data_IF_516883368013
#
_entry.id   IF_516883368013
#
_cell.length_a   1.000
_cell.length_b   1.000
_cell.length_c   1.000
_cell.angle_alpha   90.00
_cell.angle_beta   90.00
_cell.angle_gamma   90.00
#
_symmetry.space_group_name_H-M   'P 1'
#
loop_
_entity.id
_entity.type
_entity.pdbx_description
1 polymer ?
#
# COMPACT_ATOMS: atom_id res chain seq x y z
N UNK A 1 -2.59 13.52 -15.23
CA UNK A 1 -1.51 14.07 -15.62
C UNK A 1 -1.09 13.59 -16.27
N UNK A 2 0.07 12.19 -16.26
CA UNK A 2 0.60 11.39 -17.35
C UNK A 2 -0.06 10.83 -18.31
N UNK A 3 -1.20 10.27 -17.60
CA UNK A 3 -1.85 9.70 -19.00
C UNK A 3 -1.95 10.50 -20.09
N UNK A 4 -2.28 11.93 -20.01
CA UNK A 4 -2.87 12.15 -21.09
C UNK A 4 -1.39 12.86 -21.73
N UNK A 5 -0.51 13.43 -21.10
CA UNK A 5 1.34 13.73 -21.37
C UNK A 5 1.78 12.39 -22.29
N UNK A 6 1.38 11.18 -21.76
CA UNK A 6 2.24 10.07 -22.08
C UNK A 6 1.75 9.66 -23.92
N UNK A 7 -0.05 10.08 -24.38
CA UNK A 7 -0.52 10.03 -25.04
C UNK A 7 0.05 11.49 -26.11
N UNK A 8 -0.05 12.12 -25.91
CA UNK A 8 0.59 13.47 -26.65
C UNK A 8 2.72 12.87 -26.89
N UNK A 9 2.72 12.30 -26.14
CA UNK A 9 4.37 11.92 -26.79
C UNK A 9 4.10 10.11 -27.59
N UNK A 10 3.03 9.65 -28.06
CA UNK A 10 2.57 9.18 -28.91
C UNK A 10 2.51 7.82 -28.13
N UNK A 11 2.49 7.93 -27.24
CA UNK A 11 2.21 6.06 -26.68
C UNK A 11 1.13 5.66 -26.33
N UNK A 12 0.82 4.48 -26.87
CA UNK A 12 -0.38 3.49 -26.62
C UNK A 12 -1.01 3.34 -24.91
N UNK A 13 -2.21 3.28 -25.40
CA UNK A 13 -2.72 3.12 -23.72
C UNK A 13 -2.07 1.67 -23.23
N UNK A 14 -2.04 1.08 -23.38
CA UNK A 14 -1.63 -0.42 -23.49
C UNK A 14 -0.10 -0.22 -23.04
N UNK A 15 0.71 0.63 -23.67
CA UNK A 15 2.16 0.83 -23.29
C UNK A 15 2.30 2.03 -21.50
N UNK A 16 1.09 3.08 -21.73
CA UNK A 16 0.82 3.65 -20.42
C UNK A 16 0.16 2.49 -19.57
N UNK A 17 -0.38 1.58 -19.66
CA UNK A 17 -0.48 0.47 -18.47
C UNK A 17 0.23 -0.39 -18.16
N UNK A 18 1.48 -0.93 -18.72
CA UNK A 18 2.33 -1.89 -18.51
C UNK A 18 3.25 -0.95 -17.85
N UNK A 19 3.29 0.01 -17.84
CA UNK A 19 4.42 1.59 -17.53
C UNK A 19 3.83 1.22 -15.85
N UNK A 20 2.54 1.33 -15.56
CA UNK A 20 1.96 1.62 -14.20
C UNK A 20 2.05 -0.40 -13.39
N UNK A 21 1.34 -1.07 -14.49
CA UNK A 21 1.67 -2.73 -13.81
C UNK A 21 3.62 -3.10 -13.63
N UNK A 22 4.78 -2.17 -14.72
CA UNK A 22 5.67 -2.92 -14.07
C UNK A 22 6.31 -2.11 -12.69
N UNK A 23 5.21 -1.24 -12.24
CA UNK A 23 6.04 -0.51 -10.98
C UNK A 23 5.70 -1.22 -9.85
N UNK A 24 4.14 -1.78 -9.77
CA UNK A 24 3.98 -3.08 -9.03
C UNK A 24 4.29 -4.21 -8.86
N UNK A 25 4.34 -4.71 -10.04
CA UNK A 25 5.36 -5.83 -10.36
C UNK A 25 6.67 -6.21 -9.62
N UNK A 26 7.86 -5.00 -9.93
CA UNK A 26 8.81 -5.00 -9.75
C UNK A 26 8.83 -4.79 -8.04
N UNK A 27 8.06 -3.83 -6.96
CA UNK A 27 7.89 -4.07 -5.84
C UNK A 27 7.44 -5.23 -5.14
N UNK A 28 6.47 -5.54 -5.72
CA UNK A 28 5.70 -7.28 -5.54
C UNK A 28 7.20 -8.08 -5.41
N UNK A 29 7.64 -8.00 -6.11
CA UNK A 29 9.36 -9.32 -6.24
C UNK A 29 10.33 -8.22 -5.35
N UNK A 30 10.71 -6.98 -5.55
CA UNK A 30 11.65 -6.64 -4.92
C UNK A 30 11.52 -6.80 -3.09
N UNK A 31 10.40 -6.66 -2.55
CA UNK A 31 10.21 -6.50 -0.97
C UNK A 31 10.58 -7.34 -0.76
N UNK A 32 10.32 -8.93 -1.04
CA UNK A 32 10.80 -9.72 -0.30
C UNK A 32 12.20 -10.21 -0.88
N UNK A 33 12.72 -9.82 -1.53
CA UNK A 33 14.39 -9.70 -1.73
C UNK A 33 14.77 -8.73 -0.89
N UNK A 34 14.89 -7.72 -0.94
CA UNK A 34 15.01 -6.69 0.28
C UNK A 34 14.87 -7.16 1.42
N UNK A 35 13.87 -7.80 2.01
CA UNK A 35 13.86 -8.64 3.73
C UNK A 35 15.19 -9.20 3.42
N UNK A 36 15.08 -10.41 3.14
CA UNK A 36 16.57 -11.18 2.87
C UNK A 36 17.76 -10.03 2.83
N UNK A 37 17.72 -9.31 2.53
CA UNK A 37 18.86 -8.52 2.60
C UNK A 37 19.52 -7.41 4.26
N UNK A 38 17.95 -7.44 4.43
CA UNK A 38 17.96 -6.35 5.83
C UNK A 38 19.24 -6.82 6.60
N UNK A 39 19.58 -8.16 7.02
CA UNK A 39 20.57 -8.54 7.92
C UNK A 39 22.04 -8.42 7.60
N UNK A 40 21.89 -8.38 6.49
CA UNK A 40 23.45 -7.56 5.80
C UNK A 40 23.56 -6.24 5.55
N UNK A 41 22.59 -5.44 5.21
CA UNK A 41 22.54 -3.68 5.05
C UNK A 41 22.15 -3.43 6.25
N UNK A 42 21.37 -3.42 6.92
CA UNK A 42 20.77 -2.70 8.06
C UNK A 42 19.14 -1.99 7.61
N UNK A 43 18.39 -2.24 8.44
CA UNK A 43 17.08 -1.74 8.57
C UNK A 43 17.27 -0.81 8.19
N UNK A 44 18.17 0.14 8.70
CA UNK A 44 18.00 1.94 8.74
C UNK A 44 18.65 2.20 7.24
N UNK A 45 19.90 1.15 6.44
CA UNK A 45 20.15 1.86 5.61
C UNK A 45 19.26 1.54 4.50
N UNK A 46 18.77 0.24 4.45
CA UNK A 46 17.73 0.48 3.41
C UNK A 46 16.94 1.47 3.41
N UNK A 47 16.24 1.76 4.55
CA UNK A 47 15.55 2.69 4.59
C UNK A 47 15.71 4.15 3.26
N UNK A 48 17.31 4.65 4.03
CA UNK A 48 17.81 5.86 3.41
C UNK A 48 18.41 5.48 1.69
N UNK A 49 18.83 4.53 2.02
CA UNK A 49 18.93 4.32 0.49
C UNK A 49 18.18 4.39 -0.45
N UNK A 50 16.66 3.22 -0.33
CA UNK A 50 15.61 3.62 -0.52
C UNK A 50 14.95 4.96 -1.47
N UNK A 51 14.64 5.87 0.06
CA UNK A 51 14.19 7.21 0.13
C UNK A 51 15.38 8.14 -0.84
N UNK A 52 16.52 7.71 -0.94
CA UNK A 52 17.64 8.44 -1.91
C UNK A 52 17.18 7.69 -2.96
N UNK A 53 17.00 6.87 -3.86
CA UNK A 53 16.96 5.93 -5.13
C UNK A 53 15.75 7.04 -5.72
N UNK A 54 14.49 6.81 -4.54
CA UNK A 54 13.08 7.02 -5.21
C UNK A 54 13.59 8.49 -5.42
N UNK A 55 13.72 9.28 -4.74
CA UNK A 55 13.87 10.50 -4.60
C UNK A 55 14.47 11.08 -6.16
N UNK A 56 15.72 10.74 -6.42
CA UNK A 56 16.67 10.58 -7.51
C UNK A 56 16.07 10.44 -8.65
N UNK A 57 15.26 9.12 -8.90
CA UNK A 57 14.48 8.54 -10.12
C UNK A 57 13.14 10.12 -9.97
N UNK A 58 12.74 10.14 -9.17
CA UNK A 58 11.64 11.12 -9.26
C UNK A 58 12.01 12.36 -10.13
N UNK A 59 13.71 13.01 -10.10
CA UNK A 59 14.20 14.18 -10.45
C UNK A 59 13.99 13.68 -12.27
N UNK A 60 14.67 12.14 -11.95
CA UNK A 60 15.12 12.18 -13.32
C UNK A 60 13.83 11.58 -14.24
N UNK A 61 12.96 11.29 -13.83
CA UNK A 61 11.40 11.12 -14.69
C UNK A 61 11.10 12.19 -15.30
N UNK A 62 11.02 13.39 -14.53
CA UNK A 62 10.83 14.72 -15.08
C UNK A 62 11.75 14.75 -16.68
N UNK A 63 12.92 14.01 -16.92
CA UNK A 63 13.69 14.94 -17.88
C UNK A 63 13.40 14.35 -19.00
N UNK A 64 12.38 12.47 -19.06
CA UNK A 64 12.12 11.81 -19.88
C UNK A 64 11.19 12.61 -20.52
N UNK A 65 10.60 13.74 -20.18
CA UNK A 65 9.14 14.82 -21.02
C UNK A 65 9.90 15.33 -22.21
N UNK A 66 11.88 15.45 -21.55
CA UNK A 66 11.90 16.08 -22.95
C UNK A 66 13.01 15.47 -24.46
N UNK A 67 12.38 14.26 -24.34
CA UNK A 67 12.65 12.96 -25.49
C UNK A 67 11.39 13.42 -26.79
N UNK A 68 11.68 13.59 -27.84
CA UNK A 68 11.16 13.62 -28.62
C UNK A 68 10.95 12.47 -29.39
N UNK A 69 11.75 11.13 -29.27
CA UNK A 69 11.58 9.94 -29.67
C UNK A 69 10.38 8.99 -28.71
N UNK A 70 9.59 8.87 -28.90
CA UNK A 70 8.25 8.14 -28.46
C UNK A 70 9.05 6.58 -27.45
N UNK A 71 9.51 6.23 -28.77
CA UNK A 71 10.46 4.72 -28.30
C UNK A 71 11.23 4.82 -26.68
N UNK A 72 12.35 5.61 -26.89
CA UNK A 72 13.19 6.59 -26.40
C UNK A 72 12.34 6.63 -24.27
N UNK A 73 11.06 7.66 -25.08
CA UNK A 73 10.28 7.97 -24.22
C UNK A 73 9.95 6.88 -23.12
N UNK A 74 9.33 5.99 -23.63
CA UNK A 74 8.25 4.63 -22.84
C UNK A 74 9.63 3.72 -22.40
N UNK A 75 10.44 3.52 -23.25
CA UNK A 75 11.25 2.76 -22.50
C UNK A 75 12.16 3.43 -21.54
N UNK A 76 12.28 4.55 -21.46
CA UNK A 76 12.82 5.49 -20.43
C UNK A 76 12.44 5.51 -19.32
N UNK A 77 10.70 5.81 -19.67
CA UNK A 77 9.54 5.40 -18.55
C UNK A 77 9.56 4.55 -17.69
N UNK A 78 9.24 3.19 -18.56
CA UNK A 78 9.51 1.64 -18.11
C UNK A 78 11.15 1.55 -16.84
N UNK A 79 11.90 1.84 -17.41
CA UNK A 79 13.00 1.71 -16.80
C UNK A 79 13.05 2.91 -15.22
N UNK A 80 12.57 3.98 -15.44
CA UNK A 80 12.67 4.94 -14.63
C UNK A 80 11.95 4.47 -13.51
N UNK A 81 10.85 3.97 -13.98
CA UNK A 81 9.43 3.52 -12.93
C UNK A 81 10.48 2.00 -12.28
N UNK A 82 10.75 0.97 -13.17
CA UNK A 82 11.30 0.13 -12.33
C UNK A 82 12.79 0.74 -11.12
N UNK A 83 13.27 1.40 -11.52
CA UNK A 83 14.35 2.08 -10.58
C UNK A 83 13.36 2.57 -9.51
N UNK A 84 12.57 3.61 -9.40
CA UNK A 84 11.83 4.13 -8.55
C UNK A 84 10.92 2.78 -7.68
N UNK A 85 10.86 1.58 -8.50
CA UNK A 85 10.13 0.68 -7.54
C UNK A 85 11.16 0.20 -6.66
N UNK A 86 11.98 -0.05 -7.06
CA UNK A 86 13.42 -0.67 -6.22
C UNK A 86 13.58 0.10 -5.57
N UNK A 87 13.41 1.42 -5.01
CA UNK A 87 13.59 2.55 -4.13
C UNK A 87 12.63 2.36 -3.35
N UNK A 88 11.11 2.35 -4.19
CA UNK A 88 10.29 2.12 -2.85
C UNK A 88 10.43 0.82 -1.97
N UNK A 89 10.29 -0.01 -2.69
CA UNK A 89 10.63 -1.68 -2.23
C UNK A 89 11.47 -1.21 -0.90
N UNK A 90 12.69 -0.92 -1.52
CA UNK A 90 13.98 -0.76 -0.41
C UNK A 90 13.05 0.22 1.26
N UNK A 91 12.50 1.37 0.82
CA UNK A 91 12.10 2.23 2.04
C UNK A 91 11.14 1.39 2.52
N UNK A 92 9.70 0.97 2.22
CA UNK A 92 8.89 0.29 2.66
C UNK A 92 9.17 -0.61 3.94
N UNK A 93 10.46 -1.71 3.32
CA UNK A 93 10.86 -3.06 3.55
C UNK A 93 11.63 -2.52 5.12
N UNK A 94 12.28 -1.52 4.87
CA UNK A 94 13.32 -1.14 6.50
C UNK A 94 12.14 -0.46 7.55
N UNK A 95 11.54 0.40 6.91
CA UNK A 95 10.45 1.28 7.62
C UNK A 95 9.89 0.42 8.20
N UNK A 96 8.95 -1.17 7.78
CA UNK A 96 8.42 -1.72 8.42
C UNK A 96 9.36 -2.21 9.30
N UNK A 97 10.41 -3.05 9.13
CA UNK A 97 11.03 -3.88 9.75
C UNK A 97 11.30 -2.33 11.09
N UNK A 98 11.89 -1.20 11.28
CA UNK A 98 11.93 -0.21 11.98
C UNK A 98 10.96 -0.71 13.00
N UNK A 99 9.86 -0.35 12.41
CA UNK A 99 8.36 -0.11 13.40
C UNK A 99 8.31 -1.35 13.86
N UNK A 100 8.38 -2.55 13.62
CA UNK A 100 8.27 -3.61 14.26
C UNK A 100 9.13 -4.02 15.38
N UNK A 101 10.44 -3.70 15.36
CA UNK A 101 11.47 -3.93 16.22
C UNK A 101 11.29 -2.76 17.44
N UNK A 102 10.87 -1.57 17.09
CA UNK A 102 10.83 -0.42 17.98
C UNK A 102 9.12 -0.50 18.75
N UNK A 103 8.75 -0.89 18.23
CA UNK A 103 6.90 -1.25 18.56
C UNK A 103 6.82 -2.84 19.12
N UNK A 104 7.75 -3.73 19.37
CA UNK A 104 7.80 -5.25 19.57
C UNK A 104 6.80 -5.76 20.19
N UNK A 105 6.62 -4.94 21.54
CA UNK A 105 4.48 -5.14 22.43
C UNK A 105 3.63 -4.48 21.93
N UNK A 106 3.47 -3.96 20.86
CA UNK A 106 2.20 -3.35 19.97
C UNK A 106 2.48 -3.41 18.41
N UNK A 107 3.13 -3.92 17.93
CA UNK A 107 3.47 -3.84 16.63
C UNK A 107 1.98 -3.38 15.88
N UNK A 108 0.92 -4.06 16.46
CA UNK A 108 -0.19 -3.93 15.24
C UNK A 108 -0.86 -2.52 15.29
N UNK A 109 -0.24 -1.80 16.59
CA UNK A 109 -0.87 -0.22 17.06
C UNK A 109 -0.15 0.83 15.79
N UNK A 110 1.29 0.43 16.19
CA UNK A 110 2.39 1.17 15.23
C UNK A 110 1.96 0.94 13.64
N UNK A 111 2.17 -0.68 13.41
CA UNK A 111 1.59 -0.84 12.17
C UNK A 111 0.01 0.38 11.43
N UNK A 112 -0.76 0.07 12.11
CA UNK A 112 -2.07 0.56 12.20
C UNK A 112 -2.04 2.16 11.87
N UNK A 113 -1.17 2.43 12.59
CA UNK A 113 -1.15 4.57 12.76
C UNK A 113 -0.21 4.39 11.50
N UNK A 114 1.14 3.78 11.09
CA UNK A 114 1.84 3.80 9.41
C UNK A 114 0.93 3.96 8.63
N UNK A 115 -0.41 3.12 8.33
CA UNK A 115 -1.14 2.78 7.18
C UNK A 115 -2.17 3.68 7.70
N UNK A 116 -2.54 4.95 8.96
CA UNK A 116 -3.36 6.08 9.02
C UNK A 116 -2.60 6.79 7.80
N UNK A 117 -1.13 6.83 8.18
CA UNK A 117 -0.49 7.91 7.18
C UNK A 117 -0.20 8.20 6.03
N UNK A 118 -0.24 6.51 5.48
CA UNK A 118 0.09 6.29 4.17
C UNK A 118 -1.49 6.48 3.65
N UNK A 119 -3.07 5.97 4.39
CA UNK A 119 -4.06 6.49 4.09
C UNK A 119 -4.26 8.10 3.75
N UNK A 120 -3.94 8.82 4.48
CA UNK A 120 -3.62 10.46 4.36
C UNK A 120 -2.85 11.04 3.24
N UNK A 121 -1.94 10.57 3.13
CA UNK A 121 -1.08 10.50 2.06
C UNK A 121 -2.05 9.92 0.21
N UNK A 122 -2.42 9.16 0.53
CA UNK A 122 -3.31 8.68 -0.86
C UNK A 122 -4.28 9.92 -1.23
N UNK A 123 -4.90 10.33 0.04
CA UNK A 123 -5.75 11.35 0.01
C UNK A 123 -5.21 12.48 -0.35
N UNK A 124 -4.36 13.08 0.22
CA UNK A 124 -3.47 14.40 -0.14
C UNK A 124 -2.91 14.45 -1.05
N UNK A 125 -2.07 13.54 -1.65
CA UNK A 125 -1.30 13.32 -2.52
C UNK A 125 -1.83 14.18 -3.73
N UNK A 126 -2.62 12.94 -4.45
CA UNK A 126 -3.66 14.01 -5.66
C UNK A 126 -3.76 15.43 -5.36
N UNK A 127 -4.57 15.37 -4.24
CA UNK A 127 -4.58 16.80 -4.11
C UNK A 127 -3.60 17.73 -4.18
N UNK A 128 -2.79 18.06 -3.46
CA UNK A 128 -1.34 18.86 -3.42
C UNK A 128 -0.92 18.59 -4.61
N UNK A 129 -0.50 17.59 -5.02
CA UNK A 129 0.05 16.96 -6.82
C UNK A 129 -1.02 18.03 -8.20
N UNK A 130 -2.26 18.34 -7.81
CA UNK A 130 -3.01 18.87 -8.52
C UNK A 130 -2.55 20.58 -8.22
N UNK A 131 -2.81 20.62 -7.34
CA UNK A 131 -2.44 22.34 -6.72
C UNK A 131 -0.89 22.83 -7.39
N UNK A 132 -0.12 21.78 -6.72
CA UNK A 132 1.70 21.97 -7.46
C UNK A 132 1.35 22.11 -8.94
N UNK A 133 0.47 21.14 -9.90
CA UNK A 133 0.51 21.27 -10.90
C UNK A 133 -0.02 22.47 -11.83
N UNK A 134 -1.14 23.29 -11.53
CA UNK A 134 -1.64 24.61 -11.33
C UNK A 134 -0.56 25.46 -11.67
N UNK A 135 0.48 25.74 -10.37
CA UNK A 135 1.01 26.89 -10.06
C UNK A 135 2.65 26.57 -11.27
N UNK A 136 3.29 25.31 -11.15
CA UNK A 136 4.69 24.78 -11.38
C UNK A 136 4.62 24.53 -13.16
N UNK A 137 3.00 23.52 -13.12
CA UNK A 137 3.25 23.09 -14.80
C UNK A 137 3.64 22.04 -14.67
N UNK A 138 3.77 20.68 -15.35
CA UNK A 138 4.01 19.50 -15.37
C UNK A 138 5.26 19.14 -14.35
N UNK A 139 6.05 19.33 -14.21
CA UNK A 139 7.14 19.59 -13.74
C UNK A 139 7.28 19.63 -12.25
N UNK A 140 6.59 20.57 -11.81
CA UNK A 140 6.90 20.88 -10.45
C UNK A 140 6.40 19.84 -9.38
N UNK A 141 5.14 18.88 -9.64
CA UNK A 141 5.11 18.04 -8.76
C UNK A 141 6.07 16.57 -8.36
N UNK A 142 6.70 16.60 -9.21
CA UNK A 142 7.70 15.71 -9.28
C UNK A 142 9.06 16.26 -8.41
N UNK A 143 9.13 17.16 -8.40
CA UNK A 143 10.70 18.16 -7.99
C UNK A 143 10.21 17.88 -6.37
N UNK A 144 8.75 18.33 -6.07
CA UNK A 144 8.17 18.52 -4.81
C UNK A 144 7.87 17.23 -3.96
N UNK A 145 7.90 16.65 -5.00
CA UNK A 145 7.89 14.94 -4.33
C UNK A 145 9.52 14.81 -3.92
N UNK A 146 10.60 14.96 -4.79
CA UNK A 146 11.57 14.55 -4.43
C UNK A 146 12.22 15.13 -3.31
N UNK A 147 11.88 16.42 -3.25
CA UNK A 147 12.17 17.06 -2.07
C UNK A 147 11.59 17.26 -0.93
N UNK A 148 10.53 16.39 -0.49
CA UNK A 148 9.70 15.53 0.48
C UNK A 148 10.47 14.28 0.85
N UNK A 149 10.47 13.91 -0.28
CA UNK A 149 11.63 12.25 0.24
C UNK A 149 13.22 12.45 0.78
N UNK A 150 13.57 13.86 0.22
CA UNK A 150 14.90 14.15 0.87
C UNK A 150 14.54 14.82 1.94
N UNK A 151 13.89 15.36 2.31
CA UNK A 151 13.64 15.83 3.73
C UNK A 151 13.67 14.45 5.11
N UNK A 152 12.35 13.75 4.07
CA UNK A 152 12.15 12.64 4.88
C UNK A 152 13.64 11.84 5.39
N UNK A 153 14.42 11.84 4.30
CA UNK A 153 15.83 11.19 4.17
C UNK A 153 16.63 11.57 5.20
N UNK A 154 16.64 13.05 5.33
CA UNK A 154 17.71 13.69 6.35
C UNK A 154 16.65 13.45 7.59
N UNK A 155 15.61 14.01 7.60
CA UNK A 155 15.06 13.26 9.39
C UNK A 155 15.29 12.44 9.77
N UNK A 156 14.99 10.79 9.20
CA UNK A 156 15.09 9.53 9.07
C UNK A 156 16.60 9.42 9.27
N UNK A 157 17.76 9.82 9.18
CA UNK A 157 19.22 9.86 9.12
C UNK A 157 19.68 10.39 10.77
N UNK A 158 18.95 11.60 11.08
CA UNK A 158 19.05 11.97 12.50
C UNK A 158 17.98 11.30 13.69
N UNK A 159 17.15 10.75 13.57
CA UNK A 159 15.98 10.54 14.20
C UNK A 159 16.26 8.89 13.88
N UNK A 160 16.99 7.91 13.31
CA UNK A 160 16.82 6.58 13.72
C UNK A 160 17.89 6.09 14.18
N UNK A 161 18.67 5.27 15.15
CA UNK A 161 19.68 5.04 15.59
C UNK A 161 20.30 3.51 14.55
N UNK A 162 21.49 3.50 14.56
CA UNK A 162 22.04 2.24 13.73
C UNK A 162 21.76 0.81 14.92
N UNK A 163 21.42 0.26 13.88
CA UNK A 163 21.14 -0.93 14.87
C UNK A 163 22.35 -1.99 14.60
N UNK A 164 22.81 -2.88 15.50
CA UNK A 164 24.04 -3.63 15.33
C UNK A 164 23.44 -5.15 15.68
N UNK A 165 22.71 -5.46 15.10
CA UNK A 165 22.22 -7.12 15.55
C UNK A 165 23.10 -7.93 14.65
N UNK A 166 23.73 -9.26 14.73
CA UNK A 166 24.13 -9.70 14.32
C UNK A 166 23.42 -10.25 12.86
N UNK A 167 24.16 -10.58 11.47
CA UNK A 167 23.07 -11.55 10.85
C UNK A 167 22.80 -12.63 10.78
N UNK A 168 21.77 -12.53 11.03
CA UNK A 168 20.88 -13.90 11.03
C UNK A 168 20.62 -14.18 9.73
N UNK A 169 21.05 -15.64 8.77
CA UNK A 169 20.61 -16.17 7.88
C UNK A 169 19.12 -16.47 7.96
N UNK A 170 17.99 -16.08 7.74
CA UNK A 170 16.69 -16.79 8.03
C UNK A 170 16.58 -16.79 6.69
N UNK A 171 15.62 -18.52 6.00
CA UNK A 171 15.62 -18.37 4.70
C UNK A 171 13.98 -18.07 4.27
N UNK A 172 14.09 -17.52 3.29
CA UNK A 172 12.21 -17.09 2.69
C UNK A 172 11.68 -17.76 2.19
N UNK A 173 11.99 -19.07 1.77
CA UNK A 173 11.21 -20.66 1.71
C UNK A 173 10.89 -21.45 2.68
N UNK A 174 11.75 -21.25 4.21
CA UNK A 174 10.93 -21.46 5.01
C UNK A 174 9.44 -21.06 5.02
N UNK A 175 9.95 -19.14 5.39
CA UNK A 175 8.75 -18.56 5.34
C UNK A 175 7.08 -18.78 4.62
N UNK A 176 7.38 -19.28 3.29
CA UNK A 176 6.64 -18.99 2.85
C UNK A 176 5.93 -20.65 2.58
N UNK A 177 6.74 -21.56 2.71
CA UNK A 177 6.17 -22.48 3.16
C UNK A 177 5.20 -23.19 4.25
N UNK A 178 5.21 -21.95 5.48
CA UNK A 178 4.39 -21.83 6.66
C UNK A 178 2.81 -21.84 6.48
N UNK A 179 2.39 -22.96 5.81
CA UNK A 179 1.02 -22.74 5.83
C UNK A 179 0.18 -21.23 6.22
N UNK A 180 -0.54 -21.17 7.52
CA UNK A 180 -0.54 -19.70 7.96
C UNK A 180 0.18 -18.72 7.44
N UNK A 181 1.27 -18.55 7.17
CA UNK A 181 2.06 -17.34 6.93
C UNK A 181 1.21 -17.21 5.01
N UNK A 182 1.08 -17.98 4.32
CA UNK A 182 0.88 -17.93 2.63
C UNK A 182 -0.78 -17.70 2.77
N UNK A 183 -1.62 -17.79 3.74
CA UNK A 183 -3.34 -17.87 4.02
C UNK A 183 -3.34 -16.59 4.09
N UNK A 184 -2.32 -15.56 5.52
CA UNK A 184 -2.93 -14.24 5.36
C UNK A 184 -2.06 -13.58 4.42
N UNK A 185 -1.11 -14.01 3.63
CA UNK A 185 -0.78 -13.30 2.10
C UNK A 185 -1.58 -13.04 1.40
N UNK A 186 -2.53 -14.80 0.66
CA UNK A 186 -3.44 -14.47 0.15
C UNK A 186 -4.41 -13.45 0.19
N UNK A 187 -4.99 -13.31 2.12
CA UNK A 187 -6.15 -12.94 2.40
C UNK A 187 -5.63 -11.30 1.83
N UNK A 188 -4.22 -11.12 2.24
CA UNK A 188 -4.10 -9.72 2.24
C UNK A 188 -4.22 -9.26 0.83
N UNK A 189 -3.45 -9.79 -0.17
CA UNK A 189 -3.31 -9.34 -1.75
C UNK A 189 -4.82 -9.60 -2.01
N UNK A 190 -6.24 -10.35 -1.59
CA UNK A 190 -7.13 -10.18 -2.14
C UNK A 190 -8.01 -8.90 -1.44
N UNK A 191 -7.65 -8.98 -0.51
CA UNK A 191 -8.48 -7.20 0.35
C UNK A 191 -7.99 -6.41 -0.49
N UNK A 192 -6.52 -6.11 -0.92
CA UNK A 192 -5.42 -4.51 -1.74
C UNK A 192 -6.59 -4.72 -2.84
N UNK A 193 -6.63 -6.13 -3.86
CA UNK A 193 -7.11 -6.05 -4.53
C UNK A 193 -8.32 -5.40 -4.69
N UNK A 194 -9.17 -5.97 -3.83
CA UNK A 194 -10.64 -5.32 -3.19
C UNK A 194 -10.70 -3.99 -3.47
N UNK A 195 -9.97 -3.51 -2.95
CA UNK A 195 -10.03 -2.34 -2.25
C UNK A 195 -9.84 -1.05 -4.07
N UNK A 196 -8.74 -2.10 -4.41
CA UNK A 196 -7.93 -1.14 -5.50
C UNK A 196 -9.22 -1.64 -6.78
N UNK A 197 -9.47 -2.43 -7.14
CA UNK A 197 -10.85 -2.37 -7.75
C UNK A 197 -11.76 -1.67 -7.95
N UNK A 198 -12.31 -1.19 -6.12
CA UNK A 198 -13.61 -0.41 -5.80
C UNK A 198 -13.14 0.87 -6.37
N UNK A 199 -11.99 1.96 -6.44
CA UNK A 199 -11.45 3.17 -7.44
C UNK A 199 -12.14 3.31 -8.57
N UNK A 200 -12.05 2.60 -9.47
CA UNK A 200 -12.54 2.83 -10.49
C UNK A 200 -13.85 2.25 -10.99
N UNK A 201 -14.47 1.17 -9.81
CA UNK A 201 -15.78 0.73 -10.48
C UNK A 201 -16.84 1.44 -9.75
N UNK A 202 -16.67 2.44 -8.57
CA UNK A 202 -17.35 2.44 -7.33
C UNK A 202 -17.68 4.05 -8.83
N UNK A 203 -16.83 4.61 -9.10
CA UNK A 203 -16.47 5.84 -10.09
C UNK A 203 -17.25 5.74 -11.53
N UNK A 204 -17.07 4.22 -11.84
CA UNK A 204 -17.66 4.53 -12.67
C UNK A 204 -19.61 4.02 -12.47
N UNK A 205 -19.57 3.47 -11.24
CA UNK A 205 -20.97 3.06 -10.32
C UNK A 205 -22.22 4.36 -10.43
N UNK A 206 -21.01 5.32 -10.10
CA UNK A 206 -21.75 6.85 -9.61
C UNK A 206 -22.23 7.64 -10.40
N UNK A 207 -21.74 7.20 -11.72
CA UNK A 207 -21.99 8.08 -13.36
C UNK A 207 -23.69 7.74 -13.53
N UNK A 208 -23.95 6.42 -13.38
CA UNK A 208 -25.10 5.90 -13.54
C UNK A 208 -26.11 6.66 -12.75
N UNK A 209 -26.11 7.50 -11.68
CA UNK A 209 -27.08 8.07 -10.82
C UNK A 209 -26.84 9.32 -10.92
N UNK A 210 -25.92 10.10 -12.15
CA UNK A 210 -25.90 11.50 -12.41
C UNK A 210 -24.94 12.42 -11.30
N UNK A 211 -24.13 11.36 -10.40
CA UNK A 211 -23.83 11.81 -8.92
C UNK A 211 -22.43 13.27 -9.71
N UNK A 212 -22.63 14.26 -8.93
CA UNK A 212 -21.18 14.82 -8.90
C UNK A 212 -19.87 14.64 -8.39
N UNK A 213 -18.72 14.97 -8.77
CA UNK A 213 -17.27 14.73 -8.60
C UNK A 213 -17.48 14.35 -6.95
N UNK A 214 -18.15 16.32 -6.68
CA UNK A 214 -17.98 15.83 -5.47
C UNK A 214 -18.59 14.78 -4.16
N UNK A 215 -19.75 14.51 -5.02
CA UNK A 215 -20.56 12.78 -4.11
C UNK A 215 -19.79 11.59 -4.35
N UNK A 216 -18.54 11.70 -5.02
CA UNK A 216 -18.18 10.41 -5.80
C UNK A 216 -16.47 10.47 -4.89
N UNK A 217 -16.26 11.78 -4.53
CA UNK A 217 -15.24 12.03 -3.64
C UNK A 217 -15.85 11.99 -1.88
N UNK A 218 -17.18 12.12 -1.80
CA UNK A 218 -17.63 11.84 -0.90
C UNK A 218 -17.86 10.19 -0.45
N UNK A 219 -17.93 9.65 -1.14
CA UNK A 219 -17.98 8.38 -1.16
C UNK A 219 -16.44 7.28 -0.50
N UNK A 220 -15.44 8.02 -0.95
CA UNK A 220 -14.00 7.81 -0.74
C UNK A 220 -13.66 8.21 0.20
N UNK A 221 -14.08 9.18 1.06
CA UNK A 221 -13.96 10.21 2.11
C UNK A 221 -14.32 9.64 3.47
N UNK A 222 -15.64 8.52 2.86
CA UNK A 222 -16.55 7.74 4.01
C UNK A 222 -15.27 6.60 4.06
N UNK A 223 -15.52 5.94 2.97
CA UNK A 223 -14.55 4.76 3.19
C UNK A 223 -12.82 4.81 4.05
N UNK A 224 -12.53 6.06 3.92
CA UNK A 224 -10.81 6.60 4.35
C UNK A 224 -11.24 6.66 5.85
N UNK A 225 -12.53 7.63 6.18
CA UNK A 225 -12.58 7.81 7.61
C UNK A 225 -12.87 6.51 8.27
N UNK A 226 -13.61 5.80 8.16
CA UNK A 226 -13.99 4.49 8.16
C UNK A 226 -13.19 3.51 9.13
N UNK A 227 -11.79 3.74 7.82
CA UNK A 227 -10.68 2.86 7.93
C UNK A 227 -9.79 3.66 9.00
N UNK A 228 -9.92 4.60 9.14
CA UNK A 228 -8.80 5.48 10.22
C UNK A 228 -9.06 5.13 11.41
N UNK A 229 -10.57 5.70 11.83
CA UNK A 229 -11.60 5.59 12.89
C UNK A 229 -10.72 4.47 13.58
N UNK A 230 -11.06 2.97 12.51
CA UNK A 230 -11.23 2.16 13.18
C UNK A 230 -9.93 1.22 13.13
N UNK A 231 -8.84 1.21 12.68
CA UNK A 231 -7.63 0.70 12.61
C UNK A 231 -7.23 0.76 13.97
N UNK A 232 -7.10 1.66 14.75
CA UNK A 232 -6.79 1.99 16.02
C UNK A 232 -7.22 1.56 17.00
N UNK A 233 -8.72 1.24 16.80
CA UNK A 233 -9.55 0.39 17.82
C UNK A 233 -9.01 -0.87 17.28
N UNK A 234 -9.15 -1.49 16.58
CA UNK A 234 -8.69 -2.96 15.87
C UNK A 234 -7.22 -3.17 16.70
N UNK A 235 -6.38 -2.12 16.18
CA UNK A 235 -4.76 -2.35 17.13
C UNK A 235 -4.98 -1.92 18.41
N UNK A 236 -5.45 -1.62 19.18
CA UNK A 236 -5.71 -1.89 20.78
C UNK A 236 -6.14 -2.97 21.21
N UNK A 237 -7.32 -3.61 20.45
CA UNK A 237 -8.08 -5.09 20.64
C UNK A 237 -7.10 -5.73 20.39
N UNK A 238 -6.01 -6.28 19.48
CA UNK A 238 -5.03 -7.27 19.10
C UNK A 238 -3.85 -7.14 20.33
N UNK A 239 -3.66 -6.38 21.25
CA UNK A 239 -3.11 -6.35 22.12
C UNK A 239 -3.53 -7.28 22.88
N UNK A 240 -4.73 -7.75 23.43
CA UNK A 240 -5.11 -8.60 24.13
C UNK A 240 -4.50 -10.43 23.23
N UNK A 241 -3.78 -10.65 23.57
CA UNK A 241 -2.15 -11.58 22.88
C UNK A 241 -2.96 -13.10 22.65
N UNK A 242 -4.15 -12.97 22.47
CA UNK A 242 -5.01 -14.38 22.15
C UNK A 242 -4.94 -14.57 20.51
N UNK A 243 -3.98 -15.23 20.14
CA UNK A 243 -3.97 -15.08 18.83
C UNK A 243 -4.83 -15.94 17.33
N UNK A 244 -5.55 -16.67 18.53
CA UNK A 244 -7.33 -16.89 17.46
C UNK A 244 -7.79 -15.78 17.80
N UNK A 245 -7.97 -14.63 17.97
CA UNK A 245 -8.63 -12.88 17.96
C UNK A 245 -8.17 -12.54 16.89
N UNK A 246 -6.80 -12.45 16.46
CA UNK A 246 -6.15 -11.37 15.22
C UNK A 246 -6.88 -12.02 13.90
N UNK A 247 -6.51 -13.73 14.21
CA UNK A 247 -7.26 -14.48 12.84
C UNK A 247 -9.04 -13.95 12.76
N UNK A 248 -9.51 -14.33 13.70
CA UNK A 248 -11.47 -14.13 14.03
C UNK A 248 -11.33 -12.82 13.02
N UNK A 249 -10.59 -11.35 14.02
CA UNK A 249 -10.65 -10.52 13.25
C UNK A 249 -10.22 -9.97 11.84
N UNK A 250 -9.58 -10.90 11.43
CA UNK A 250 -9.28 -10.83 10.00
C UNK A 250 -10.65 -11.59 9.07
N UNK A 251 -10.81 -12.67 9.84
CA UNK A 251 -11.96 -13.40 8.75
C UNK A 251 -13.19 -12.45 8.58
N UNK A 252 -13.82 -11.45 10.18
CA UNK A 252 -14.57 -11.00 9.99
C UNK A 252 -14.63 -9.82 8.98
N UNK A 253 -13.43 -9.31 9.37
CA UNK A 253 -13.05 -7.80 8.42
C UNK A 253 -13.69 -8.46 6.94
N UNK A 254 -12.73 -9.73 6.41
CA UNK A 254 -13.21 -9.89 5.01
C UNK A 254 -14.79 -10.24 5.05
N UNK A 255 -14.99 -10.78 6.07
CA UNK A 255 -16.63 -10.82 5.88
C UNK A 255 -17.18 -9.59 5.99
N UNK A 256 -16.76 -8.48 6.22
CA UNK A 256 -17.79 -7.16 5.92
C UNK A 256 -17.23 -6.46 4.89
N UNK A 257 -16.18 -6.75 3.89
CA UNK A 257 -15.89 -6.53 2.96
C UNK A 257 -16.63 -6.65 2.03
N UNK A 258 -16.52 -8.58 1.83
CA UNK A 258 -17.58 -9.28 1.16
C UNK A 258 -19.32 -8.64 1.13
N UNK A 259 -19.53 -8.27 2.26
CA UNK A 259 -21.06 -7.43 2.32
C UNK A 259 -21.09 -6.06 2.07
N UNK A 260 -19.97 -5.61 2.16
CA UNK A 260 -19.94 -4.03 1.48
C UNK A 260 -20.49 -4.11 -0.15
N UNK A 261 -19.20 -5.06 -0.37
CA UNK A 261 -19.52 -5.28 -2.20
C UNK A 261 -21.18 -5.69 -2.85
N UNK A 262 -21.83 -6.71 -1.85
CA UNK A 262 -22.82 -6.89 -2.32
C UNK A 262 -23.93 -5.73 -1.98
N UNK A 263 -23.69 -4.97 -0.99
CA UNK A 263 -24.58 -3.56 -0.70
C UNK A 263 -24.62 -2.30 -1.77
N UNK A 264 -23.39 -2.34 -2.47
CA UNK A 264 -22.84 -1.17 -3.37
C UNK A 264 -23.49 -0.88 -4.26
N UNK A 265 -24.22 -2.42 -5.04
CA UNK A 265 -25.01 -2.74 -6.50
C UNK A 265 -26.34 -3.23 -6.31
N UNK A 266 -26.93 -2.79 -7.18
CA UNK A 266 -28.55 -3.50 -7.37
C UNK A 266 -27.91 -4.96 -7.17
N UNK A 267 -28.05 -5.63 -6.04
CA UNK A 267 -27.45 -6.85 -6.19
C UNK A 267 -29.10 -7.52 -6.44
N UNK A 268 -29.30 -9.00 -6.91
CA UNK A 268 -30.81 -9.92 -7.32
C UNK A 268 -30.91 -10.20 -5.77
N UNK A 269 -30.03 -10.12 -4.79
CA UNK A 269 -30.12 -10.45 -2.99
C UNK A 269 -31.39 -8.59 -2.28
N UNK A 270 -30.34 -8.15 -2.97
CA UNK A 270 -31.29 -6.78 -2.76
C UNK A 270 -32.63 -6.53 -3.31
N UNK A 271 -32.70 -6.60 -4.40
CA UNK A 271 -33.87 -6.95 -4.81
C UNK A 271 -34.96 -7.66 -4.68
N UNK A 272 -34.54 -8.40 -3.80
CA UNK A 272 -35.82 -9.41 -2.99
C UNK A 272 -36.11 -8.83 -1.70
N UNK A 273 -35.21 -7.80 -1.34
CA UNK A 273 -35.52 -6.97 -0.22
C UNK A 273 -36.12 -5.24 -0.38
N UNK A 274 -36.70 -5.35 -1.96
CA UNK A 274 -37.12 -4.26 -2.21
C UNK A 274 -36.36 -3.00 -2.16
N UNK A 275 -35.16 -3.26 -2.23
CA UNK A 275 -34.19 -1.99 -2.76
C UNK A 275 -34.13 -2.11 -4.46
N UNK A 276 -34.61 -2.24 -4.95
CA UNK A 276 -34.40 -1.83 -7.03
C UNK A 276 -33.57 -0.54 -7.36
N UNK A 277 -33.18 0.73 -6.70
CA UNK A 277 -32.49 1.76 -7.49
C UNK A 277 -31.37 1.88 -6.38
N UNK A 278 -30.34 2.65 -7.00
CA UNK A 278 -29.06 2.60 -6.44
C UNK A 278 -29.60 3.99 -6.01
N UNK A 279 -29.17 4.06 -4.10
CA UNK A 279 -29.44 5.08 -3.30
C UNK A 279 -27.79 5.53 -2.97
N UNK A 280 -27.91 7.30 -3.24
CA UNK A 280 -26.46 7.50 -2.47
C UNK A 280 -26.21 6.93 -1.16
N UNK A 281 -27.34 7.04 0.02
CA UNK A 281 -27.34 6.82 1.34
C UNK A 281 -26.76 5.34 1.53
N UNK A 282 -27.13 4.45 0.86
CA UNK A 282 -26.68 2.65 0.65
C UNK A 282 -25.27 3.13 0.04
N UNK A 283 -24.89 3.33 -0.94
CA UNK A 283 -23.30 3.35 -1.01
C UNK A 283 -22.52 4.24 -0.36
N UNK A 284 -22.85 5.53 0.59
CA UNK A 284 -22.40 6.02 1.60
C UNK A 284 -22.48 4.73 2.48
N UNK A 285 -23.42 4.03 3.00
CA UNK A 285 -23.21 2.79 4.24
C UNK A 285 -22.44 2.12 3.29
N UNK A 286 -22.34 1.60 2.29
CA UNK A 286 -21.49 0.26 2.16
C UNK A 286 -20.09 0.73 2.25
N UNK A 287 -19.82 1.96 1.84
CA UNK A 287 -18.48 2.79 1.67
C UNK A 287 -17.90 2.65 3.23
N UNK A 288 -18.76 2.82 4.41
CA UNK A 288 -18.42 3.14 5.51
C UNK A 288 -17.94 1.42 6.18
N UNK A 289 -18.98 0.41 5.60
CA UNK A 289 -18.72 -0.95 6.13
C UNK A 289 -16.93 -1.52 5.28
N UNK A 290 -17.15 -1.30 3.89
CA UNK A 290 -15.88 -1.32 3.51
C UNK A 290 -14.43 -0.90 4.49
N UNK A 291 -14.67 0.55 4.55
CA UNK A 291 -13.35 1.13 4.95
C UNK A 291 -13.38 0.25 6.89
N UNK A 292 -14.34 -0.15 7.21
CA UNK A 292 -14.13 -0.89 8.73
C UNK A 292 -13.93 -2.25 8.58
N UNK A 293 -14.39 -3.30 7.15
CA UNK A 293 -13.91 -4.40 6.69
C UNK A 293 -12.20 -4.57 6.66
N UNK A 294 -11.60 -3.59 5.63
CA UNK A 294 -10.28 -3.38 5.34
C UNK A 294 -9.47 -3.02 6.53
N UNK A 295 -10.31 -2.21 7.79
CA UNK A 295 -9.36 -1.77 8.54
C UNK A 295 -9.10 -3.19 9.45
N UNK A 296 -10.17 -4.43 9.76
CA UNK A 296 -9.99 -5.67 10.47
C UNK A 296 -9.57 -6.88 9.72
N UNK A 297 -9.56 -6.54 8.46
CA UNK A 297 -8.88 -7.77 7.90
C UNK A 297 -7.47 -7.13 7.20
N UNK A 298 -7.25 -6.32 7.68
CA UNK A 298 -5.32 -5.63 7.09
C UNK A 298 -4.69 -5.19 8.29
N UNK A 299 -5.25 -4.40 9.04
CA UNK A 299 -4.38 -4.18 10.40
C UNK A 299 -3.56 -4.85 11.34
N UNK A 300 -4.16 -6.29 11.92
CA UNK A 300 -3.66 -7.66 12.14
C UNK A 300 -2.50 -7.98 11.26
N UNK A 301 -2.52 -8.38 9.99
CA UNK A 301 -1.82 -9.21 9.26
C UNK A 301 -0.52 -9.36 9.50
N UNK A 302 0.43 -7.81 9.43
CA UNK A 302 1.93 -8.21 10.02
C UNK A 302 2.26 -8.68 11.45
N UNK A 303 1.21 -8.33 12.33
CA UNK A 303 1.60 -9.13 13.52
C UNK A 303 0.88 -10.68 13.56
N UNK A 304 0.23 -11.40 13.05
CA UNK A 304 -0.48 -12.31 12.65
C UNK A 304 0.81 -13.31 11.89
N UNK A 305 1.45 -12.12 10.88
CA UNK A 305 2.73 -12.81 9.87
C UNK A 305 4.14 -12.90 11.13
N UNK A 306 4.07 -12.38 12.01
CA UNK A 306 5.11 -12.14 12.76
C UNK A 306 4.83 -13.67 13.63
N UNK A 307 4.18 -13.86 14.38
CA UNK A 307 3.86 -14.87 15.00
C UNK A 307 3.46 -15.87 14.72
N UNK A 308 3.61 -16.44 13.05
CA UNK A 308 3.43 -17.16 12.24
C UNK A 308 4.56 -17.99 11.57
N UNK A 309 5.58 -16.83 11.83
CA UNK A 309 6.74 -17.10 11.28
C UNK A 309 7.30 -17.96 12.37
N UNK A 310 7.07 -17.17 13.70
CA UNK A 310 8.05 -17.67 14.96
C UNK A 310 7.52 -19.04 15.67
N UNK A 311 6.07 -19.20 15.47
CA UNK A 311 5.22 -20.44 15.60
C UNK A 311 5.69 -21.40 14.88
N UNK A 312 6.22 -20.78 13.38
CA UNK A 312 6.42 -22.15 12.36
C UNK A 312 8.23 -22.54 12.89
N UNK A 313 8.75 -22.11 14.21
CA UNK A 313 9.74 -22.27 14.18
C UNK A 313 11.29 -21.26 13.69
N UNK A 314 10.98 -20.01 12.94
CA UNK A 314 11.92 -19.38 13.23
C UNK A 314 12.36 -18.57 13.86
N UNK A 315 13.05 -18.03 14.20
CA UNK A 315 13.86 -17.20 15.27
C UNK A 315 12.98 -15.58 15.52
N UNK A 316 12.78 -14.85 16.64
CA UNK A 316 12.40 -13.67 16.73
C UNK A 316 13.54 -12.62 16.82
N UNK A 317 14.52 -12.55 15.58
CA UNK A 317 15.44 -11.72 15.65
C UNK A 317 15.26 -10.66 14.08
N UNK A 318 16.28 -10.32 13.50
CA UNK A 318 16.36 -9.11 12.38
C UNK A 318 16.15 -9.69 11.13
N UNK A 319 16.26 -11.33 10.97
CA UNK A 319 16.25 -11.85 9.68
C UNK A 319 14.79 -11.52 9.57
N UNK A 320 14.07 -12.43 10.65
CA UNK A 320 12.67 -13.27 10.41
C UNK A 320 12.06 -11.80 10.47
N UNK A 321 11.87 -10.54 10.93
CA UNK A 321 10.98 -9.67 10.74
C UNK A 321 11.61 -8.92 9.53
N UNK A 322 13.34 -8.70 8.95
CA UNK A 322 13.42 -8.42 7.74
C UNK A 322 12.85 -9.42 6.73
N UNK A 323 12.15 -10.67 6.73
CA UNK A 323 11.58 -11.68 5.67
C UNK A 323 10.39 -11.28 5.67
N UNK A 324 9.66 -11.27 7.04
CA UNK A 324 8.19 -10.69 7.06
C UNK A 324 7.77 -9.15 6.64
N UNK A 325 8.56 -8.69 6.91
CA UNK A 325 8.54 -7.19 6.36
C UNK A 325 7.99 -7.25 4.77
N UNK A 326 9.48 -8.05 4.21
CA UNK A 326 9.21 -8.07 2.76
C UNK A 326 8.00 -8.83 2.14
N UNK A 327 7.89 -10.12 2.83
CA UNK A 327 6.37 -10.79 2.40
C UNK A 327 5.15 -10.28 2.54
N UNK A 328 5.44 -9.16 3.86
CA UNK A 328 4.15 -8.41 3.49
C UNK A 328 4.28 -7.42 3.14
N UNK A 329 5.11 -6.32 2.73
CA UNK A 329 4.55 -5.26 1.35
C UNK A 329 4.98 -5.81 0.28
N UNK A 330 5.48 -7.03 -0.14
CA UNK A 330 5.30 -7.74 -1.55
C UNK A 330 4.53 -8.21 -1.75
N UNK A 331 2.89 -8.64 -0.85
CA UNK A 331 2.28 -9.00 -0.54
C UNK A 331 0.79 -8.16 -0.92
N UNK A 332 1.07 -6.88 -0.53
CA UNK A 332 0.73 -5.29 -0.66
C UNK A 332 0.75 -4.64 -1.95
N UNK A 333 1.65 -4.76 -2.69
CA UNK A 333 2.09 -4.70 -3.90
C UNK A 333 1.31 -5.50 -5.20
N UNK A 334 1.15 -6.72 -4.26
CA UNK A 334 0.94 -7.98 -5.40
C UNK A 334 -0.56 -7.74 -5.71
N UNK A 335 -1.74 -7.43 -4.69
CA UNK A 335 -2.58 -6.96 -4.63
C UNK A 335 -3.28 -6.43 -5.15
#
# INVERSE_FOLDING_TARGET
>A
IFYHKALDHGANQLEIGLIFGCYAIVNSICCPLFGCFVPMCGAKNLLLAGLLLSSVCSVLFRLLFRLTSTVLFVAGCFLCRAIQALGCAAYFTGSSVIIAREWRDNITFAMGLSEIFTGIGMICGPLLGGLVYEVGGFQLPFICIALVMLLGLVINFYAISKSSDKASTANFWTLIKIPNVAVTCILMSVMWAAMDFNMPSLSLHMKVIEATPVQVGTMFLIMAAAYTVFAPFIGMFAKNKVRCTERMVMICGGLLVATSFVLVGPSPVLAQLGVTEVSFPLVGVSMGILGAGLSMALVPTFSDLTASAVCGGMADDLATAGLVSGLFNGAVFFG
#
